data_IF_819521105147
#
_entry.id   IF_819521105147
#
_cell.length_a   1.000
_cell.length_b   1.000
_cell.length_c   1.000
_cell.angle_alpha   90.00
_cell.angle_beta   90.00
_cell.angle_gamma   90.00
#
_symmetry.space_group_name_H-M   'P 1'
#
loop_
_entity.id
_entity.type
_entity.pdbx_description
1 polymer ?
#
# COMPACT_ATOMS: atom_id res chain seq x y z
N UNK A 1 15.40 -14.76 -0.67
CA UNK A 1 14.10 -14.36 0.18
C UNK A 1 13.83 -14.33 1.43
N UNK A 2 13.57 -13.39 2.58
CA UNK A 2 13.28 -13.90 3.64
C UNK A 2 12.24 -15.08 4.00
N UNK A 3 10.89 -14.19 3.24
CA UNK A 3 9.97 -15.06 3.41
C UNK A 3 9.63 -16.65 2.87
N UNK A 4 10.68 -17.26 2.43
CA UNK A 4 10.18 -18.43 1.97
C UNK A 4 11.91 -19.10 2.48
N UNK A 5 12.30 -19.20 3.28
CA UNK A 5 13.09 -20.05 3.94
C UNK A 5 12.79 -20.33 5.29
N UNK A 6 13.28 -21.81 5.90
CA UNK A 6 12.64 -22.64 6.65
C UNK A 6 12.37 -21.77 8.20
N UNK A 7 13.26 -21.03 8.22
CA UNK A 7 12.48 -20.17 9.53
C UNK A 7 11.10 -19.64 9.42
N UNK A 8 10.87 -19.17 8.54
CA UNK A 8 9.61 -18.35 7.98
C UNK A 8 7.95 -19.53 8.14
N UNK A 9 8.94 -20.51 7.31
CA UNK A 9 7.45 -21.85 7.33
C UNK A 9 7.67 -21.92 8.33
N UNK A 10 8.71 -21.93 9.64
CA UNK A 10 8.26 -22.65 10.67
C UNK A 10 7.03 -21.21 11.56
N UNK A 11 7.64 -20.34 10.91
CA UNK A 11 6.07 -19.36 11.71
C UNK A 11 5.03 -19.61 11.02
N UNK A 12 4.52 -19.73 10.13
CA UNK A 12 3.76 -19.88 9.38
C UNK A 12 2.73 -21.16 9.78
N UNK A 13 3.79 -22.54 10.16
CA UNK A 13 3.14 -23.28 10.66
C UNK A 13 2.57 -23.17 12.16
N UNK A 14 3.24 -22.53 13.09
CA UNK A 14 3.67 -22.40 14.03
C UNK A 14 1.34 -21.47 14.02
N UNK A 15 1.72 -20.54 13.56
CA UNK A 15 0.62 -19.44 13.46
C UNK A 15 -0.23 -19.67 12.87
N UNK A 16 -0.98 -20.92 12.76
CA UNK A 16 -2.09 -21.36 11.47
C UNK A 16 -3.43 -20.43 10.95
N UNK A 17 -3.62 -19.91 12.56
CA UNK A 17 -4.52 -18.76 12.46
C UNK A 17 -4.46 -17.75 11.83
N UNK A 18 -3.54 -17.39 11.63
CA UNK A 18 -2.79 -16.21 11.03
C UNK A 18 -2.59 -16.22 9.52
N UNK A 19 -3.56 -15.46 9.34
CA UNK A 19 -3.07 -15.22 7.47
C UNK A 19 -2.04 -14.30 6.61
N UNK A 20 -1.06 -14.55 6.32
CA UNK A 20 0.07 -14.32 6.10
C UNK A 20 -0.39 -13.93 4.48
N UNK A 21 0.52 -12.63 3.67
CA UNK A 21 0.53 -11.85 2.76
C UNK A 21 1.56 -11.54 2.75
N UNK A 22 2.87 -12.53 1.92
CA UNK A 22 4.09 -11.89 1.85
C UNK A 22 4.35 -11.41 0.36
N UNK A 23 4.34 -9.99 0.37
CA UNK A 23 5.20 -9.35 -0.45
C UNK A 23 6.49 -9.53 -1.48
N UNK A 24 6.33 -10.24 -2.55
CA UNK A 24 7.78 -10.86 -3.09
C UNK A 24 8.32 -10.78 -4.65
N UNK A 25 9.36 -10.49 -4.96
CA UNK A 25 9.70 -10.19 -6.47
C UNK A 25 9.43 -11.12 -7.39
N UNK A 26 9.05 -12.67 -6.86
CA UNK A 26 9.02 -13.84 -7.28
C UNK A 26 9.86 -14.57 -7.71
N UNK A 27 11.21 -13.94 -7.64
CA UNK A 27 12.98 -14.70 -8.35
C UNK A 27 12.63 -16.63 -7.76
N UNK A 28 11.83 -16.66 -6.11
CA UNK A 28 12.28 -17.80 -5.88
C UNK A 28 11.72 -18.89 -5.27
N UNK A 29 10.48 -18.55 -6.35
CA UNK A 29 9.40 -19.74 -6.92
C UNK A 29 9.90 -20.73 -7.54
N UNK A 30 9.64 -22.16 -7.11
CA UNK A 30 9.92 -23.39 -7.30
C UNK A 30 9.20 -24.60 -7.11
N UNK A 31 8.79 -25.75 -7.48
CA UNK A 31 8.01 -26.75 -7.01
C UNK A 31 7.75 -26.99 -5.66
N UNK A 32 9.37 -26.84 -4.76
CA UNK A 32 8.98 -26.87 -3.60
C UNK A 32 8.59 -25.93 -2.34
N UNK A 33 9.01 -24.71 -3.25
CA UNK A 33 8.18 -23.87 -2.59
C UNK A 33 6.75 -23.70 -2.16
N UNK A 34 6.54 -23.88 -3.75
CA UNK A 34 4.96 -24.02 -3.75
C UNK A 34 3.85 -25.37 -3.20
N UNK A 35 4.88 -26.35 -3.07
CA UNK A 35 4.38 -27.47 -2.46
C UNK A 35 4.54 -27.06 -0.67
N UNK A 36 5.50 -26.36 -0.50
CA UNK A 36 5.53 -26.18 0.81
C UNK A 36 4.36 -25.35 1.36
N UNK A 37 3.90 -24.13 0.30
CA UNK A 37 3.17 -23.07 0.51
C UNK A 37 1.33 -24.35 0.78
N UNK A 38 1.28 -24.79 -0.62
CA UNK A 38 0.47 -26.02 -0.66
C UNK A 38 -0.03 -26.22 0.84
N UNK A 39 0.63 -27.05 1.15
CA UNK A 39 0.63 -27.37 2.56
C UNK A 39 -0.08 -26.96 3.50
N UNK A 40 0.54 -25.69 4.09
CA UNK A 40 0.34 -24.75 4.89
C UNK A 40 -1.01 -23.98 4.46
N UNK A 41 -1.69 -23.69 3.39
CA UNK A 41 -2.94 -22.76 3.27
C UNK A 41 -3.15 -21.80 3.92
N UNK A 42 -2.34 -21.03 4.50
CA UNK A 42 -2.52 -19.74 5.25
C UNK A 42 -1.68 -18.41 4.94
N UNK A 43 -1.57 -19.03 3.80
CA UNK A 43 0.04 -18.19 3.17
C UNK A 43 -0.45 -17.63 2.02
N UNK A 44 -0.72 -16.31 1.58
CA UNK A 44 -1.18 -15.67 -0.28
C UNK A 44 0.07 -14.58 -0.56
N UNK A 45 0.99 -14.85 -1.54
CA UNK A 45 1.80 -14.66 -1.94
C UNK A 45 1.32 -12.83 -2.81
N UNK A 46 1.84 -12.04 -2.73
CA UNK A 46 1.54 -11.18 -3.52
C UNK A 46 2.95 -10.77 -4.61
N UNK A 47 2.68 -10.99 -5.65
CA UNK A 47 3.96 -10.84 -6.54
C UNK A 47 3.83 -9.53 -7.24
N UNK A 48 5.49 -8.85 -6.85
CA UNK A 48 5.56 -7.37 -7.33
C UNK A 48 5.86 -7.32 -9.02
N UNK A 49 4.51 -6.57 -9.46
CA UNK A 49 4.49 -6.37 -10.89
C UNK A 49 4.27 -4.92 -10.82
N UNK A 50 5.12 -4.71 -12.47
CA UNK A 50 4.70 -2.80 -12.65
C UNK A 50 3.87 -2.63 -13.51
N UNK A 51 3.45 -3.70 -14.16
CA UNK A 51 2.95 -3.81 -15.77
C UNK A 51 3.31 -4.79 -16.55
N UNK A 52 3.43 -5.12 -17.96
CA UNK A 52 4.03 -6.42 -18.38
C UNK A 52 5.41 -6.57 -18.65
N UNK A 53 6.15 -7.15 -18.91
CA UNK A 53 6.95 -7.15 -19.48
C UNK A 53 8.22 -6.16 -19.37
N UNK A 54 8.03 -5.34 -20.67
CA UNK A 54 8.67 -4.08 -20.61
C UNK A 54 8.77 -3.18 -19.35
N UNK A 55 7.47 -2.92 -18.66
CA UNK A 55 7.61 -2.17 -17.48
C UNK A 55 8.26 -2.50 -15.68
N UNK A 56 7.86 -4.01 -15.88
CA UNK A 56 8.36 -4.88 -15.02
C UNK A 56 9.94 -5.44 -15.00
N UNK A 57 10.46 -5.38 -16.41
CA UNK A 57 11.58 -5.74 -16.16
C UNK A 57 12.33 -4.47 -16.24
N UNK A 58 12.23 -3.52 -16.82
CA UNK A 58 12.82 -1.77 -16.74
C UNK A 58 13.13 -1.82 -15.20
N UNK A 59 12.13 -2.02 -14.29
CA UNK A 59 12.52 -1.17 -12.64
C UNK A 59 13.21 -2.44 -11.81
N UNK A 60 12.63 -3.68 -12.08
CA UNK A 60 13.35 -4.88 -11.15
C UNK A 60 13.78 -5.64 -11.77
N UNK A 61 14.65 -5.57 -13.18
CA UNK A 61 15.38 -6.38 -13.85
C UNK A 61 15.37 -7.39 -14.56
N UNK A 62 15.76 -7.59 -15.74
CA UNK A 62 15.66 -8.34 -16.74
C UNK A 62 15.63 -9.71 -16.58
N UNK A 63 14.09 -10.32 -17.20
CA UNK A 63 13.54 -11.77 -17.26
C UNK A 63 13.33 -11.44 -15.98
N UNK A 64 13.05 -10.89 -14.74
CA UNK A 64 11.95 -10.77 -13.45
C UNK A 64 10.50 -11.03 -14.00
N UNK A 65 9.86 -10.53 -14.83
CA UNK A 65 8.48 -10.87 -15.34
C UNK A 65 8.24 -12.38 -15.57
N UNK A 66 8.62 -12.73 -16.31
CA UNK A 66 9.14 -14.28 -16.82
C UNK A 66 9.24 -15.41 -15.85
N UNK A 67 10.15 -14.80 -14.76
CA UNK A 67 9.87 -15.70 -13.37
C UNK A 67 8.69 -15.76 -12.27
N UNK A 68 8.19 -14.27 -12.84
CA UNK A 68 7.04 -13.95 -11.91
C UNK A 68 5.79 -14.66 -12.53
N UNK A 69 5.37 -14.82 -13.95
CA UNK A 69 4.81 -15.57 -14.66
C UNK A 69 4.42 -17.09 -14.27
N UNK A 70 5.97 -17.65 -14.37
CA UNK A 70 6.31 -19.31 -13.87
C UNK A 70 5.98 -19.20 -12.62
N UNK A 71 6.22 -18.07 -11.58
CA UNK A 71 5.88 -18.83 -9.96
C UNK A 71 4.36 -18.45 -9.94
N UNK A 72 3.51 -17.97 -11.01
CA UNK A 72 2.16 -17.77 -10.83
C UNK A 72 1.18 -19.16 -11.06
N UNK A 73 2.03 -19.71 -12.82
CA UNK A 73 1.28 -20.93 -12.95
C UNK A 73 1.54 -22.32 -11.63
N UNK A 74 2.80 -22.35 -10.87
CA UNK A 74 3.07 -22.96 -9.86
C UNK A 74 1.92 -22.91 -8.99
N UNK A 75 1.59 -21.82 -8.45
CA UNK A 75 0.74 -21.72 -7.32
C UNK A 75 -0.79 -21.97 -7.87
N UNK A 76 -1.25 -21.35 -9.27
CA UNK A 76 -2.27 -21.80 -9.96
C UNK A 76 -2.52 -23.06 -9.80
N UNK A 77 -1.67 -24.20 -10.42
CA UNK A 77 -1.81 -25.17 -10.41
C UNK A 77 -1.64 -26.09 -9.18
N UNK A 78 -1.50 -25.72 -8.33
CA UNK A 78 -1.59 -26.36 -6.82
C UNK A 78 -3.16 -25.76 -5.93
N UNK A 79 -3.48 -24.67 -6.57
CA UNK A 79 -4.94 -24.24 -6.33
C UNK A 79 -4.62 -23.03 -5.30
N UNK A 80 -3.51 -22.70 -5.04
CA UNK A 80 -2.75 -21.54 -3.98
C UNK A 80 -3.32 -20.05 -4.11
N UNK A 81 -4.05 -19.79 -3.54
CA UNK A 81 -4.08 -18.22 -3.54
C UNK A 81 -3.16 -17.19 -3.75
N UNK A 82 -3.23 -16.49 -4.69
CA UNK A 82 -2.06 -15.21 -4.88
C UNK A 82 -2.77 -13.79 -5.59
N UNK A 83 -1.82 -13.19 -5.06
CA UNK A 83 -2.46 -11.66 -6.17
C UNK A 83 -1.23 -10.82 -6.39
N UNK A 84 -1.32 -9.53 -6.72
CA UNK A 84 -0.22 -8.71 -7.44
C UNK A 84 0.05 -7.64 -6.40
N UNK A 85 1.03 -7.12 -6.15
CA UNK A 85 0.71 -5.58 -6.06
C UNK A 85 1.78 -4.65 -6.83
N UNK A 86 1.49 -3.71 -6.72
CA UNK A 86 2.13 -2.59 -7.71
C UNK A 86 2.19 -1.21 -7.62
N UNK A 87 3.97 -0.66 -7.36
CA UNK A 87 4.09 0.40 -7.22
C UNK A 87 3.73 1.71 -8.45
N UNK A 88 2.44 1.84 -8.34
CA UNK A 88 1.81 2.72 -9.37
C UNK A 88 2.27 4.14 -9.69
N UNK A 89 3.07 4.59 -10.65
CA UNK A 89 3.62 5.33 -11.24
C UNK A 89 2.88 6.51 -12.02
N UNK A 90 3.49 7.52 -12.84
CA UNK A 90 3.22 7.95 -13.62
C UNK A 90 3.75 7.50 -14.92
N UNK A 91 4.58 6.93 -14.91
CA UNK A 91 5.39 5.79 -15.62
C UNK A 91 3.99 4.11 -16.10
N UNK A 92 3.49 3.97 -15.42
CA UNK A 92 2.81 2.36 -15.55
C UNK A 92 1.65 2.63 -15.00
N UNK A 93 1.01 3.52 -14.31
CA UNK A 93 -0.24 3.59 -14.26
C UNK A 93 -1.31 3.09 -15.58
N UNK A 94 -0.89 3.43 -16.64
CA UNK A 94 -1.74 3.15 -17.58
C UNK A 94 -1.70 1.67 -17.98
N UNK A 95 -0.53 1.30 -17.83
CA UNK A 95 -0.64 -0.35 -18.01
C UNK A 95 -1.02 -1.10 -17.15
N UNK A 96 -0.68 -0.55 -15.82
CA UNK A 96 -1.18 -1.34 -14.25
C UNK A 96 -2.66 -1.48 -14.23
N UNK A 97 -3.64 -0.96 -14.47
CA UNK A 97 -4.76 -0.61 -14.38
C UNK A 97 -5.41 -1.21 -15.94
N UNK A 98 -4.76 -1.03 -16.74
CA UNK A 98 -5.39 -1.72 -18.52
C UNK A 98 -6.05 -2.81 -18.28
N UNK A 99 -7.54 -2.85 -18.95
CA UNK A 99 -8.17 -3.79 -19.37
C UNK A 99 -7.59 -5.20 -19.49
N UNK A 100 -6.58 -5.11 -20.64
CA UNK A 100 -5.40 -5.93 -20.80
C UNK A 100 -4.62 -6.79 -19.54
N UNK A 101 -4.41 -5.91 -19.07
CA UNK A 101 -3.16 -6.36 -17.79
C UNK A 101 -4.00 -7.05 -17.14
N UNK A 102 -5.04 -6.73 -16.85
CA UNK A 102 -5.93 -7.10 -15.79
C UNK A 102 -6.34 -8.68 -16.17
N UNK A 103 -7.10 -8.89 -17.73
CA UNK A 103 -7.25 -9.58 -18.27
C UNK A 103 -6.11 -11.19 -18.29
N UNK A 104 -4.88 -10.46 -18.28
CA UNK A 104 -3.76 -11.28 -18.44
C UNK A 104 -3.61 -11.79 -16.61
N UNK A 105 -3.72 -10.80 -15.57
CA UNK A 105 -3.90 -11.41 -14.73
C UNK A 105 -4.68 -12.41 -14.03
N UNK A 106 -6.74 -12.44 -14.56
CA UNK A 106 -7.48 -13.59 -14.23
C UNK A 106 -7.32 -14.85 -14.81
N UNK A 107 -6.66 -14.75 -16.24
CA UNK A 107 -5.85 -15.83 -17.22
C UNK A 107 -4.75 -16.54 -16.46
N UNK A 108 -4.22 -16.25 -15.73
CA UNK A 108 -2.76 -16.60 -14.77
C UNK A 108 -3.00 -17.18 -13.31
N UNK A 109 -4.23 -16.63 -13.05
CA UNK A 109 -5.01 -17.28 -11.70
C UNK A 109 -5.13 -16.12 -10.62
N UNK A 110 -4.58 -15.22 -10.91
CA UNK A 110 -4.29 -14.35 -9.91
C UNK A 110 -6.05 -13.76 -9.55
N UNK A 111 -6.02 -13.79 -8.03
CA UNK A 111 -7.72 -13.28 -7.08
C UNK A 111 -7.42 -12.02 -7.38
N UNK A 112 -6.32 -11.04 -7.03
CA UNK A 112 -6.28 -9.59 -6.87
C UNK A 112 -4.91 -8.56 -7.24
N UNK A 113 -5.21 -7.45 -7.32
CA UNK A 113 -4.38 -6.33 -7.85
C UNK A 113 -4.31 -5.47 -6.38
N UNK A 114 -3.19 -5.31 -5.93
CA UNK A 114 -3.30 -3.82 -4.82
C UNK A 114 -2.29 -3.12 -5.46
N UNK A 115 -3.10 -1.63 -5.62
CA UNK A 115 -1.82 -0.96 -6.29
C UNK A 115 -1.60 0.26 -4.90
N UNK A 116 -0.06 0.76 -4.86
CA UNK A 116 0.14 1.45 -4.15
C UNK A 116 0.93 2.28 -4.62
N UNK A 117 0.03 3.58 -4.82
CA UNK A 117 0.61 4.96 -5.64
C UNK A 117 2.03 4.95 -4.91
N UNK A 118 2.83 5.44 -5.92
CA UNK A 118 4.30 5.78 -5.79
C UNK A 118 4.25 7.61 -4.24
N UNK A 119 5.37 6.73 -3.29
CA UNK A 119 5.36 7.45 -2.68
C UNK A 119 7.06 7.99 -2.71
N UNK A 120 7.36 9.37 -2.20
CA UNK A 120 8.48 10.06 -2.11
C UNK A 120 9.41 9.58 -0.81
N UNK A 121 9.78 8.18 -0.55
CA UNK A 121 10.41 7.85 0.54
C UNK A 121 11.36 7.13 -0.21
N UNK A 122 11.96 7.21 1.19
CA UNK A 122 13.68 6.16 0.61
C UNK A 122 14.79 7.31 0.23
N UNK A 123 16.02 6.68 -0.30
CA UNK A 123 17.30 6.84 -0.02
C UNK A 123 17.20 8.33 -1.34
N UNK A 124 16.41 8.36 -2.47
CA UNK A 124 16.52 8.75 -3.39
C UNK A 124 14.76 9.39 -4.17
N UNK A 125 14.34 10.09 -2.99
CA UNK A 125 12.78 10.44 -3.09
C UNK A 125 12.45 11.52 -4.29
N UNK A 126 11.77 11.24 -5.47
CA UNK A 126 11.39 11.59 -6.44
C UNK A 126 10.35 12.32 -6.79
N UNK A 127 9.72 13.15 -6.64
CA UNK A 127 8.76 13.67 -6.80
C UNK A 127 8.11 13.31 -8.25
N UNK A 128 9.05 13.31 -9.22
CA UNK A 128 7.94 13.61 -10.75
C UNK A 128 7.65 12.39 -10.84
N UNK A 129 7.96 11.29 -10.24
CA UNK A 129 7.37 9.64 -10.42
C UNK A 129 6.11 9.69 -9.75
N UNK A 130 5.56 10.74 -9.26
CA UNK A 130 3.96 10.84 -8.32
C UNK A 130 3.06 10.87 -9.17
N UNK A 131 1.63 9.85 -9.22
CA UNK A 131 0.84 10.33 -9.46
C UNK A 131 0.22 11.89 -10.03
N UNK A 132 0.12 12.21 -11.37
CA UNK A 132 -0.32 13.53 -11.77
C UNK A 132 -1.63 13.60 -10.56
N UNK A 133 -2.52 14.67 -10.15
CA UNK A 133 -3.90 14.75 -9.70
C UNK A 133 -4.61 14.11 -10.77
N UNK A 134 -5.09 14.52 -12.02
CA UNK A 134 -6.22 13.26 -12.75
C UNK A 134 -5.45 11.87 -12.51
N UNK A 135 -4.81 11.59 -12.95
CA UNK A 135 -4.01 10.04 -12.67
C UNK A 135 -4.37 9.34 -11.54
N UNK A 136 -4.47 10.31 -10.28
CA UNK A 136 -4.71 9.71 -9.22
C UNK A 136 -6.19 9.53 -8.92
N UNK A 137 -7.02 10.46 -9.55
CA UNK A 137 -8.33 10.12 -9.48
C UNK A 137 -8.97 8.74 -10.73
N UNK A 138 -8.27 8.99 -11.62
CA UNK A 138 -8.38 7.98 -13.02
C UNK A 138 -8.03 6.61 -12.42
N UNK A 139 -7.07 6.58 -11.55
CA UNK A 139 -7.01 5.29 -10.96
C UNK A 139 -7.71 4.84 -10.18
N UNK A 140 -8.24 5.70 -9.66
CA UNK A 140 -9.44 5.42 -7.92
C UNK A 140 -11.39 4.84 -9.01
N UNK A 141 -11.08 5.72 -10.21
CA UNK A 141 -12.66 5.29 -10.88
C UNK A 141 -11.87 3.67 -12.19
N UNK A 142 -10.49 3.55 -12.50
CA UNK A 142 -10.62 2.64 -13.07
C UNK A 142 -10.91 1.31 -12.32
N UNK A 143 -9.98 1.48 -11.00
CA UNK A 143 -10.44 0.35 -9.77
C UNK A 143 -11.55 -0.08 -9.44
N UNK A 144 -12.64 0.93 -9.39
CA UNK A 144 -13.94 0.57 -9.20
C UNK A 144 -14.42 0.28 -10.03
N UNK A 145 -14.14 0.58 -11.29
CA UNK A 145 -14.65 0.18 -12.78
C UNK A 145 -14.44 -1.69 -13.33
N UNK A 146 -13.38 -1.92 -12.45
CA UNK A 146 -12.53 -3.45 -12.89
C UNK A 146 -13.57 -4.05 -11.17
N UNK A 147 -13.97 -3.78 -10.63
CA UNK A 147 -14.55 -4.30 -9.38
C UNK A 147 -16.08 -4.73 -9.82
N UNK A 148 -16.30 -4.08 -10.70
CA UNK A 148 -17.89 -4.52 -11.16
C UNK A 148 -17.77 -4.76 -12.50
N UNK A 149 -16.82 -4.80 -13.24
CA UNK A 149 -17.10 -5.92 -14.65
C UNK A 149 -15.97 -6.68 -14.60
N UNK A 150 -15.46 -7.26 -13.93
CA UNK A 150 -14.69 -8.03 -14.40
C UNK A 150 -14.44 -9.03 -12.73
N UNK A 151 -14.71 -10.15 -13.02
CA UNK A 151 -14.17 -11.03 -11.52
C UNK A 151 -12.90 -11.05 -10.72
N UNK A 152 -12.53 -9.88 -10.58
CA UNK A 152 -10.95 -9.67 -10.10
C UNK A 152 -11.37 -8.48 -8.83
N UNK A 153 -10.67 -8.40 -7.80
CA UNK A 153 -10.61 -7.57 -7.08
C UNK A 153 -9.16 -6.62 -6.85
N UNK A 154 -9.68 -5.38 -6.90
CA UNK A 154 -8.69 -4.53 -6.90
C UNK A 154 -8.64 -3.23 -5.72
N UNK A 155 -7.47 -3.35 -5.21
CA UNK A 155 -7.67 -2.53 -4.15
C UNK A 155 -6.35 -1.25 -4.33
N UNK A 156 -7.01 -0.17 -4.25
CA UNK A 156 -6.48 1.39 -4.39
C UNK A 156 -5.92 1.75 -3.09
N UNK A 157 -5.26 1.45 -2.19
CA UNK A 157 -4.65 1.88 -1.06
C UNK A 157 -4.96 3.00 -0.36
N UNK A 158 -5.30 4.44 -1.64
CA UNK A 158 -5.38 5.21 -1.29
C UNK A 158 -7.02 6.31 -1.26
N UNK A 159 -7.29 5.61 -2.75
CA UNK A 159 -8.91 6.22 -2.99
C UNK A 159 -9.85 5.25 -2.95
N UNK A 160 -9.50 4.16 -1.83
CA UNK A 160 -10.68 3.39 -1.34
C UNK A 160 -10.54 3.97 -0.05
N UNK A 161 -10.09 4.72 0.54
CA UNK A 161 -10.61 5.49 1.69
C UNK A 161 -12.15 5.97 2.31
N UNK A 162 -12.54 6.25 1.17
CA UNK A 162 -14.11 6.39 1.47
C UNK A 162 -14.93 5.58 2.20
N UNK A 163 -14.78 4.03 1.44
CA UNK A 163 -15.30 2.62 1.86
C UNK A 163 -14.75 2.31 3.48
N UNK A 164 -13.62 2.90 4.17
CA UNK A 164 -12.77 2.61 5.65
C UNK A 164 -12.38 3.18 6.33
N UNK A 165 -13.21 4.92 5.68
CA UNK A 165 -13.59 6.33 6.35
C UNK A 165 -12.57 6.70 6.84
N UNK A 166 -11.30 6.76 5.96
CA UNK A 166 -9.98 7.44 5.94
C UNK A 166 -9.25 6.88 5.90
N UNK A 167 -8.09 7.45 6.43
CA UNK A 167 -6.67 6.47 6.17
C UNK A 167 -6.65 5.76 7.37
N UNK A 168 -6.07 4.37 7.54
CA UNK A 168 -6.30 3.18 7.98
C UNK A 168 -4.51 3.44 9.01
N UNK A 169 -4.15 4.18 9.05
CA UNK A 169 -2.47 4.19 9.96
C UNK A 169 -2.28 4.65 11.13
N UNK A 170 -2.03 3.85 11.93
CA UNK A 170 -2.62 3.80 13.60
C UNK A 170 -3.87 3.65 13.92
N UNK A 171 -4.69 3.01 13.09
CA UNK A 171 -5.94 2.45 13.37
C UNK A 171 -6.27 0.92 13.46
N UNK A 172 -5.96 0.92 12.11
CA UNK A 172 -6.21 -0.61 11.27
C UNK A 172 -4.83 -1.36 11.12
N UNK A 173 -4.16 -0.45 10.73
CA UNK A 173 -2.94 -0.75 10.25
C UNK A 173 -1.63 0.14 10.98
N UNK A 174 -0.48 -1.12 11.00
CA UNK A 174 0.64 -0.31 11.62
C UNK A 174 1.84 -1.13 10.72
N UNK A 175 3.64 -0.31 10.91
CA UNK A 175 4.49 -1.05 10.30
C UNK A 175 5.37 -1.46 11.17
N UNK A 176 5.82 -2.47 11.21
CA UNK A 176 7.12 -2.60 12.48
C UNK A 176 8.10 -2.86 11.46
N UNK A 177 9.39 -1.68 11.73
CA UNK A 177 10.17 -2.21 11.13
C UNK A 177 11.88 -3.37 11.08
N UNK A 178 12.86 -3.45 10.67
CA UNK A 178 13.65 -4.18 10.73
C UNK A 178 14.42 -4.41 12.25
N UNK A 179 14.22 -2.97 12.94
CA UNK A 179 15.20 -2.67 14.16
C UNK A 179 13.80 -2.62 15.01
N UNK A 180 12.70 -2.82 14.82
CA UNK A 180 11.70 -3.19 15.45
C UNK A 180 10.83 -1.92 16.21
N UNK A 181 10.85 -0.42 15.15
CA UNK A 181 10.35 0.55 15.29
C UNK A 181 8.90 0.25 15.12
N UNK A 182 8.02 0.80 15.62
CA UNK A 182 6.77 0.94 15.28
C UNK A 182 6.06 2.14 14.85
N UNK A 183 5.90 2.05 13.47
CA UNK A 183 5.17 3.14 12.79
C UNK A 183 4.10 2.90 12.31
N UNK A 184 3.85 4.23 12.21
CA UNK A 184 1.75 4.11 11.63
C UNK A 184 1.78 3.99 10.63
N UNK A 185 2.79 3.41 9.76
CA UNK A 185 2.25 3.20 8.20
C UNK A 185 4.11 2.34 7.40
N UNK A 186 4.07 1.94 6.68
CA UNK A 186 4.99 1.16 5.78
C UNK A 186 5.30 2.90 5.01
N UNK A 187 4.59 4.08 4.92
CA UNK A 187 5.08 5.35 4.53
C UNK A 187 5.99 6.41 5.86
N UNK A 188 5.45 6.04 6.51
CA UNK A 188 5.23 7.30 7.86
C UNK A 188 6.35 6.62 8.79
N UNK A 189 7.93 6.92 8.20
CA UNK A 189 9.10 6.71 9.23
C UNK A 189 9.69 7.03 10.00
N UNK A 190 8.25 7.17 11.33
CA UNK A 190 8.09 7.66 12.32
C UNK A 190 7.74 7.16 13.75
N UNK A 191 8.36 7.00 14.86
CA UNK A 191 8.15 6.20 15.89
C UNK A 191 8.45 6.80 17.38
N UNK A 192 7.83 6.29 18.07
CA UNK A 192 7.75 6.70 19.47
C UNK A 192 8.44 5.85 20.29
N UNK A 193 8.16 4.47 19.71
CA UNK A 193 8.49 2.85 20.84
C UNK A 193 8.87 1.35 19.57
N UNK A 194 9.38 0.92 20.64
CA UNK A 194 10.12 -0.18 19.99
C UNK A 194 9.11 -1.41 20.49
N UNK A 195 8.89 -2.73 19.48
CA UNK A 195 8.68 -4.18 20.23
C UNK A 195 9.73 -4.96 21.09
N UNK A 196 10.98 -4.31 20.75
CA UNK A 196 11.80 -4.88 21.75
C UNK A 196 11.66 -4.14 22.92
N UNK A 197 11.15 -3.11 23.49
CA UNK A 197 11.18 -2.35 24.90
C UNK A 197 9.63 -2.93 25.29
N UNK A 198 8.82 -2.29 24.50
CA UNK A 198 7.09 -2.87 24.86
C UNK A 198 6.76 -3.95 24.43
N UNK A 199 4.99 -4.19 24.68
CA UNK A 199 4.49 -4.98 23.88
C UNK A 199 3.88 -4.47 23.16
N UNK A 200 3.38 -4.68 21.86
CA UNK A 200 2.91 -4.06 21.24
C UNK A 200 1.12 -3.36 21.31
N UNK A 201 0.28 -3.66 21.99
CA UNK A 201 -0.68 -3.49 22.59
C UNK A 201 -0.27 -2.56 23.37
N UNK A 202 0.96 -2.24 23.84
CA UNK A 202 1.03 -1.04 24.52
C UNK A 202 1.34 0.17 24.02
N UNK A 203 2.11 -0.30 22.82
CA UNK A 203 2.63 0.78 21.44
C UNK A 203 1.02 1.44 21.24
N UNK A 204 0.30 0.41 20.86
CA UNK A 204 -1.26 0.95 20.37
C UNK A 204 -1.40 1.99 21.45
N UNK A 205 -1.37 2.19 22.54
CA UNK A 205 -2.05 2.87 23.88
C UNK A 205 -1.13 4.17 23.73
N UNK A 206 -0.04 4.41 23.17
CA UNK A 206 0.79 5.41 23.32
C UNK A 206 0.28 7.11 22.91
N UNK A 207 0.89 7.44 23.37
CA UNK A 207 0.71 9.12 22.53
C UNK A 207 -0.04 9.39 20.93
N UNK A 208 1.13 8.62 20.78
CA UNK A 208 1.32 8.87 18.91
C UNK A 208 0.19 8.23 18.28
N UNK A 209 0.28 6.91 18.83
CA UNK A 209 -1.82 6.40 18.30
C UNK A 209 -2.30 6.89 18.57
N UNK A 210 -2.61 7.21 19.70
CA UNK A 210 -3.65 8.53 20.22
C UNK A 210 -4.32 9.48 19.44
N UNK A 211 -2.99 10.32 18.59
CA UNK A 211 -2.94 11.65 18.67
C UNK A 211 -3.50 11.10 17.43
N UNK A 212 -2.97 10.33 16.09
CA UNK A 212 -3.82 9.43 15.00
C UNK A 212 -4.53 9.29 14.69
N UNK A 213 -5.68 8.55 16.00
CA UNK A 213 -7.11 8.34 15.71
C UNK A 213 -7.79 9.01 15.70
N UNK A 214 -7.22 10.49 16.80
CA UNK A 214 -8.28 11.48 17.58
C UNK A 214 -8.11 12.50 16.63
N UNK A 215 -7.49 12.62 15.22
CA UNK A 215 -7.43 13.22 14.52
C UNK A 215 -8.10 12.94 13.11
N UNK A 216 -7.94 11.01 13.18
CA UNK A 216 -9.21 10.77 11.85
C UNK A 216 -10.58 10.91 11.68
N UNK A 217 -10.93 11.46 10.26
CA UNK A 217 -10.31 11.36 9.36
C UNK A 217 -9.75 12.64 9.30
N UNK A 218 -8.21 12.65 8.64
CA UNK A 218 -7.81 14.00 8.24
C UNK A 218 -8.51 14.97 7.37
N UNK A 219 -8.91 14.58 6.81
CA UNK A 219 -10.09 15.07 5.69
C UNK A 219 -11.39 14.95 5.57
N UNK A 220 -11.93 15.99 5.73
CA UNK A 220 -13.97 15.63 5.14
C UNK A 220 -13.68 14.74 3.90
N UNK A 221 -13.02 15.23 2.57
CA UNK A 221 -12.80 14.75 1.61
C UNK A 221 -12.25 13.89 1.63
N UNK A 222 -12.89 12.56 1.67
CA UNK A 222 -11.91 11.13 1.56
C UNK A 222 -11.30 10.51 0.84
N UNK A 223 -11.23 11.69 -0.45
CA UNK A 223 -9.96 11.32 -1.36
C UNK A 223 -8.66 12.44 -1.19
N UNK A 224 -8.83 12.81 -0.38
CA UNK A 224 -6.99 13.18 0.02
C UNK A 224 -7.28 12.40 1.85
N UNK A 225 -7.04 11.17 2.01
CA UNK A 225 -7.17 10.47 3.15
C UNK A 225 -5.45 10.67 4.19
N UNK A 226 -4.53 10.79 2.92
CA UNK A 226 -3.33 10.30 3.62
C UNK A 226 -2.69 11.84 4.01
N UNK A 227 -1.89 11.30 5.32
CA UNK A 227 -1.43 12.49 6.66
C UNK A 227 -0.17 12.88 6.34
N UNK A 228 0.60 12.22 4.91
CA UNK A 228 1.83 12.67 4.59
C UNK A 228 1.51 13.41 3.01
N UNK A 229 0.74 13.39 2.39
CA UNK A 229 0.33 13.85 0.91
C UNK A 229 -0.28 14.53 0.25
N UNK A 230 -1.73 14.16 1.30
CA UNK A 230 -2.29 15.09 1.27
C UNK A 230 -2.57 16.20 2.40
N UNK A 231 -2.47 15.67 3.52
CA UNK A 231 -2.25 16.75 4.66
C UNK A 231 -1.48 16.68 5.83
N UNK A 232 -0.02 17.09 4.65
CA UNK A 232 1.18 17.10 5.03
C UNK A 232 1.62 17.59 6.29
N UNK A 233 0.56 18.70 6.89
CA UNK A 233 0.80 19.32 8.41
C UNK A 233 0.23 18.24 9.81
N UNK A 234 -0.37 17.19 9.22
CA UNK A 234 -0.45 16.52 10.75
C UNK A 234 0.46 15.66 10.71
N UNK A 235 0.73 15.21 9.82
CA UNK A 235 2.18 14.27 10.59
C UNK A 235 3.10 15.06 10.91
N UNK A 236 3.64 16.34 10.64
CA UNK A 236 4.84 17.14 11.30
C UNK A 236 4.15 17.76 12.43
N UNK A 237 2.69 18.26 12.41
CA UNK A 237 2.62 18.34 14.00
C UNK A 237 2.10 17.41 15.21
N UNK A 238 1.92 15.92 14.61
CA UNK A 238 1.76 14.91 15.35
C UNK A 238 3.27 14.62 16.20
N UNK A 239 4.27 14.62 15.34
CA UNK A 239 5.53 14.01 15.07
C UNK A 239 6.21 15.03 16.17
N UNK A 240 6.02 16.55 16.79
CA UNK A 240 6.53 17.25 16.92
C UNK A 240 5.61 17.90 18.36
N UNK A 241 4.77 17.17 18.79
CA UNK A 241 3.62 17.43 19.57
C UNK A 241 4.12 16.04 20.52
N UNK A 242 4.51 14.59 20.44
CA UNK A 242 4.73 13.58 20.83
C UNK A 242 6.42 13.14 21.00
N UNK A 243 7.01 14.15 20.32
CA UNK A 243 8.80 14.59 20.30
C UNK A 243 8.97 12.86 19.34
N UNK A 244 8.23 12.71 18.28
CA UNK A 244 8.43 11.21 17.62
C UNK A 244 9.73 11.36 16.98
N UNK A 245 10.90 10.14 17.13
CA UNK A 245 11.58 10.35 15.68
C UNK A 245 11.91 9.40 14.71
N UNK A 246 12.48 9.82 13.85
CA UNK A 246 12.88 9.85 12.59
C UNK A 246 13.37 8.39 12.54
N UNK A 247 12.60 7.16 11.74
CA UNK A 247 13.44 5.76 11.88
C UNK A 247 14.23 5.69 10.51
N UNK A 248 14.18 6.64 9.78
CA UNK A 248 14.83 6.81 8.31
C UNK A 248 14.57 8.01 7.44
N UNK A 249 15.80 8.64 6.53
CA UNK A 249 16.50 9.77 6.44
C UNK A 249 15.27 10.19 5.72
N UNK A 250 14.13 9.61 4.98
CA UNK A 250 13.42 10.50 4.06
C UNK A 250 12.48 10.86 5.19
N UNK A 251 11.74 10.62 6.44
CA UNK A 251 11.20 10.96 7.12
C UNK A 251 11.64 12.30 7.56
N UNK A 252 13.10 12.11 7.95
CA UNK A 252 13.56 13.62 8.78
C UNK A 252 13.84 14.36 7.98
N UNK A 253 14.07 14.48 6.07
CA UNK A 253 13.49 15.22 5.27
C UNK A 253 12.35 15.71 4.99
N UNK A 254 11.70 14.99 5.02
CA UNK A 254 9.76 15.20 5.09
C UNK A 254 9.60 16.37 6.47
N UNK A 255 9.91 15.98 7.64
CA UNK A 255 9.62 16.52 8.54
C UNK A 255 10.68 17.92 8.56
N UNK A 256 11.51 18.47 8.06
CA UNK A 256 12.42 19.13 8.74
C UNK A 256 13.09 19.99 7.69
N UNK A 257 13.19 19.52 6.65
CA UNK A 257 13.84 20.54 5.06
C UNK A 257 13.00 20.83 4.75
N UNK A 258 13.21 22.22 4.84
CA UNK A 258 12.45 23.23 4.18
C UNK A 258 11.47 23.14 2.63
N UNK A 259 13.00 22.82 1.93
CA UNK A 259 12.68 22.55 0.39
C UNK A 259 11.39 21.76 0.07
N UNK A 260 11.75 20.33 0.61
CA UNK A 260 10.94 18.72 1.09
C UNK A 260 9.05 19.47 1.75
N UNK A 261 9.26 19.68 2.12
CA UNK A 261 8.53 20.28 3.42
C UNK A 261 6.98 21.35 2.38
N UNK A 262 7.76 22.13 1.29
CA UNK A 262 7.01 23.10 0.52
C UNK A 262 6.58 22.39 -0.73
N UNK A 263 7.41 21.38 -1.06
CA UNK A 263 7.15 20.40 -2.11
C UNK A 263 5.73 19.68 -1.82
N UNK A 264 5.81 18.75 -0.68
CA UNK A 264 4.36 18.71 -0.58
C UNK A 264 3.05 19.21 0.10
N UNK A 265 3.43 20.30 0.77
CA UNK A 265 2.03 21.20 0.64
C UNK A 265 1.54 21.92 -0.86
N UNK A 266 2.73 22.07 -2.05
CA UNK A 266 2.13 22.59 -3.18
C UNK A 266 1.34 21.02 -3.67
N UNK A 267 1.76 20.34 -3.66
CA UNK A 267 1.28 18.85 -4.35
C UNK A 267 -0.01 18.47 -3.60
N UNK A 268 -0.38 19.00 -1.99
CA UNK A 268 -1.28 18.63 -1.61
C UNK A 268 -2.69 19.96 -2.36
N UNK A 269 -2.13 20.91 -2.31
CA UNK A 269 -2.96 22.24 -2.80
C UNK A 269 -3.16 21.72 -4.15
N UNK A 270 -2.14 21.34 -4.90
CA UNK A 270 -2.50 21.24 -6.77
C UNK A 270 -3.88 20.01 -6.49
N UNK A 271 -3.78 18.78 -5.93
CA UNK A 271 -4.55 17.39 -5.89
C UNK A 271 -6.07 18.31 -5.62
N UNK A 272 -5.71 19.19 -4.37
CA UNK A 272 -7.31 19.42 -3.33
C UNK A 272 -8.36 19.68 -4.96
N UNK A 273 -8.38 20.49 -5.39
CA UNK A 273 -9.66 21.23 -6.51
C UNK A 273 -9.92 19.48 -7.33
N UNK A 274 -9.36 18.93 -7.88
CA UNK A 274 -9.06 17.66 -8.42
C UNK A 274 -10.18 16.72 -7.49
N UNK A 275 -9.49 16.73 -6.49
CA UNK A 275 -10.15 15.70 -5.18
C UNK A 275 -11.70 15.90 -4.86
N UNK A 276 -11.95 17.21 -4.65
CA UNK A 276 -12.88 18.12 -4.30
C UNK A 276 -14.10 17.76 -5.35
N UNK A 277 -14.05 18.39 -7.17
CA UNK A 277 -14.68 18.13 -8.10
C UNK A 277 -15.23 16.88 -8.18
N UNK A 278 -14.04 15.48 -7.52
CA UNK A 278 -14.60 13.99 -8.04
C UNK A 278 -15.13 13.49 -6.64
N UNK A 279 -14.86 13.98 -5.41
CA UNK A 279 -15.77 13.51 -4.27
C UNK A 279 -17.21 14.18 -4.52
N UNK A 280 -17.58 15.31 -5.14
CA UNK A 280 -19.12 15.92 -5.73
C UNK A 280 -19.69 14.67 -6.17
N UNK A 281 -18.70 14.56 -7.77
CA UNK A 281 -19.16 13.58 -8.56
C UNK A 281 -19.54 11.90 -8.52
N UNK A 282 -18.51 11.69 -7.75
CA UNK A 282 -18.14 10.62 -7.61
C UNK A 282 -19.08 9.85 -6.34
N UNK A 283 -19.32 10.30 -4.94
CA UNK A 283 -19.47 10.38 -4.02
C UNK A 283 -20.59 11.08 -3.37
N UNK A 284 -20.65 12.38 -3.52
CA UNK A 284 -22.20 13.10 -3.18
C UNK A 284 -22.78 13.31 -4.26
N UNK A 285 -23.16 12.75 -5.16
CA UNK A 285 -24.30 12.76 -6.29
C UNK A 285 -24.95 11.49 -5.86
N UNK A 286 -26.11 12.19 -4.98
CA UNK A 286 -27.61 11.82 -3.97
C UNK A 286 -26.86 11.39 -3.03
N UNK A 287 -27.65 11.72 -2.15
CA UNK A 287 -28.30 11.68 -0.51
C UNK A 287 -27.64 10.05 0.00
N UNK A 288 -26.55 9.41 0.04
CA UNK A 288 -26.61 8.59 0.58
C UNK A 288 -25.92 8.60 2.04
N UNK A 289 -26.54 8.50 3.28
CA UNK A 289 -26.64 8.40 4.23
C UNK A 289 -26.12 7.29 4.99
N UNK A 290 -25.98 6.24 3.92
CA UNK A 290 -25.48 5.03 3.78
C UNK A 290 -24.03 4.76 4.36
N UNK A 291 -23.13 5.71 4.49
CA UNK A 291 -21.77 5.55 4.32
C UNK A 291 -21.49 6.25 6.02
N UNK A 292 -22.96 6.91 6.43
CA UNK A 292 -21.93 7.27 7.94
C UNK A 292 -22.53 6.42 9.22
N UNK A 293 -23.10 5.47 8.35
CA UNK A 293 -23.09 4.40 10.06
C UNK A 293 -22.57 3.20 9.85
N UNK A 294 -21.54 2.76 10.24
CA UNK A 294 -20.30 2.23 10.68
C UNK A 294 -19.21 2.55 11.69
#
# INVERSE_FOLDING_TARGET
EPFFVDYMYKIYEKYNDVYFTPFTNGTLFNDEVADKLCKLGNVMPMFSLEGFEEETDSRRGKGIFKKVMEGMDLLRDRGIPFGVSSATSTHNIDKVSSEEFIDMLIKKGSLMSWYFIYMPVGDKPNVKDMLTPSQRIDLGRRTRKIRTTKPYFTIDFFNDAPYVGGCIAGKYYCHINSSGDVEPCIFAHIATDNIKDKKLIDVFRCNMFKELRNRQPYNKNMLMPCMMIDNPNVIREIAAKVNAYTTDASANAMLNDKYFKEKLDTLASEFKPYADEAWKKDFNCKGNDEFSKG
#
